data_IF_421588498800
#
_entry.id   IF_421588498800
#
_cell.length_a   1.000
_cell.length_b   1.000
_cell.length_c   1.000
_cell.angle_alpha   90.00
_cell.angle_beta   90.00
_cell.angle_gamma   90.00
#
_symmetry.space_group_name_H-M   'P 1'
#
loop_
_entity.id
_entity.type
_entity.pdbx_description
1 polymer ?
#
# COMPACT_ATOMS: atom_id res chain seq x y z
N UNK A 1 9.67 17.65 -3.91
CA UNK A 1 11.36 17.43 -3.01
C UNK A 1 10.92 16.16 -2.12
N UNK A 2 11.85 15.70 -2.06
CA UNK A 2 11.69 14.43 -0.96
C UNK A 2 11.73 14.04 0.28
N UNK A 3 11.37 15.43 0.79
CA UNK A 3 11.32 16.09 2.00
C UNK A 3 9.47 16.19 2.60
N UNK A 4 8.99 16.60 1.38
CA UNK A 4 7.70 17.51 1.46
C UNK A 4 6.69 16.26 1.21
N UNK A 5 5.78 16.50 1.89
CA UNK A 5 4.14 15.75 0.96
C UNK A 5 3.97 16.19 -0.29
N UNK A 6 3.28 15.37 -0.62
CA UNK A 6 2.41 15.64 -2.08
C UNK A 6 1.48 16.59 -1.87
N UNK A 7 1.51 17.65 -2.46
CA UNK A 7 0.23 18.82 -2.51
C UNK A 7 -1.14 18.03 -3.01
N UNK A 8 -1.69 17.92 -2.33
CA UNK A 8 -3.44 17.85 -3.05
C UNK A 8 -3.88 18.80 -3.97
N UNK A 9 -3.41 20.25 -3.68
CA UNK A 9 -3.76 21.33 -4.45
C UNK A 9 -3.06 21.06 -5.65
N UNK A 10 -1.72 20.39 -5.77
CA UNK A 10 -1.36 20.35 -6.78
C UNK A 10 -1.45 19.59 -7.91
N UNK A 11 -2.18 18.37 -7.38
CA UNK A 11 -2.75 17.13 -7.70
C UNK A 11 -4.12 17.84 -8.18
N UNK A 12 -4.87 18.53 -8.03
CA UNK A 12 -6.27 18.38 -8.18
C UNK A 12 -5.77 19.65 -9.56
N UNK A 13 -5.01 20.41 -9.50
CA UNK A 13 -4.50 21.57 -10.59
C UNK A 13 -4.33 21.01 -11.91
N UNK A 14 -3.59 19.64 -11.44
CA UNK A 14 -2.80 19.26 -12.46
C UNK A 14 -3.88 17.96 -13.17
N UNK A 15 -5.16 17.55 -12.72
CA UNK A 15 -5.54 16.62 -12.98
C UNK A 15 -6.96 17.59 -13.75
N UNK A 16 -7.04 18.52 -13.02
CA UNK A 16 -8.14 19.85 -14.53
C UNK A 16 -7.17 19.91 -15.50
N UNK A 17 -6.15 20.58 -15.52
CA UNK A 17 -5.56 20.44 -16.83
C UNK A 17 -5.26 19.48 -18.25
N UNK A 18 -4.93 18.27 -16.93
CA UNK A 18 -4.41 17.34 -18.00
C UNK A 18 -6.06 16.00 -17.98
N UNK A 19 -6.94 15.97 -18.99
CA UNK A 19 -7.92 15.17 -19.07
C UNK A 19 -7.67 13.86 -19.51
N UNK A 20 -6.42 14.11 -20.28
CA UNK A 20 -6.05 12.32 -20.61
C UNK A 20 -5.38 11.88 -19.79
N UNK A 21 -4.95 12.02 -18.40
CA UNK A 21 -4.27 11.07 -17.40
C UNK A 21 -5.05 10.33 -16.84
N UNK A 22 -5.61 8.88 -16.88
CA UNK A 22 -6.44 7.76 -16.54
C UNK A 22 -6.34 7.49 -15.16
N UNK A 23 -4.88 7.21 -14.82
CA UNK A 23 -4.40 6.78 -13.64
C UNK A 23 -3.28 7.64 -12.75
N UNK A 24 -3.98 7.55 -11.56
CA UNK A 24 -3.01 8.49 -10.48
C UNK A 24 -2.07 7.51 -9.60
N UNK A 25 -0.56 7.49 -9.68
CA UNK A 25 -0.04 6.58 -8.81
C UNK A 25 0.58 6.99 -7.47
N UNK A 26 0.62 7.01 -6.29
CA UNK A 26 1.22 7.22 -5.51
C UNK A 26 1.83 6.90 -3.91
N UNK A 27 3.07 6.99 -3.49
CA UNK A 27 3.32 6.10 -2.17
C UNK A 27 2.50 6.86 -0.89
N UNK A 28 2.09 5.61 -0.07
CA UNK A 28 1.48 6.43 0.97
C UNK A 28 2.68 6.55 2.22
N UNK A 29 3.46 5.98 2.14
CA UNK A 29 4.41 5.87 3.16
C UNK A 29 5.72 5.81 2.35
N UNK A 30 6.50 6.97 2.77
CA UNK A 30 8.11 7.32 1.82
C UNK A 30 9.16 5.92 2.94
N UNK A 31 10.08 5.23 2.57
CA UNK A 31 10.45 4.31 3.33
C UNK A 31 11.76 5.01 3.68
N UNK A 32 12.31 6.41 2.99
CA UNK A 32 13.80 6.14 3.77
C UNK A 32 13.21 7.92 4.55
N UNK A 33 12.45 8.43 4.28
CA UNK A 33 12.17 9.64 4.58
C UNK A 33 10.68 9.46 6.24
N UNK A 34 10.20 8.91 6.30
CA UNK A 34 8.86 8.27 6.55
C UNK A 34 8.47 9.31 6.44
N UNK A 35 8.04 9.75 5.11
CA UNK A 35 6.67 10.97 5.19
C UNK A 35 5.21 10.35 4.63
N UNK A 36 4.13 10.67 5.38
CA UNK A 36 2.97 9.96 5.47
C UNK A 36 2.13 11.15 4.63
N UNK A 37 2.24 10.49 2.98
CA UNK A 37 1.35 11.57 2.34
C UNK A 37 -0.28 11.52 2.98
N UNK A 38 -0.77 12.54 2.63
CA UNK A 38 -2.72 12.77 2.50
C UNK A 38 -3.17 11.50 2.00
N UNK A 39 -3.41 10.37 1.98
CA UNK A 39 -4.00 9.34 1.57
C UNK A 39 -5.87 9.54 1.38
N UNK A 40 -6.52 10.25 2.71
CA UNK A 40 -7.70 10.34 1.97
C UNK A 40 -7.94 11.44 0.96
N UNK A 41 -7.29 12.32 1.20
CA UNK A 41 -7.49 13.79 0.82
C UNK A 41 -7.43 13.56 -1.17
N UNK A 42 -5.99 13.20 -1.29
CA UNK A 42 -5.87 12.60 -2.81
C UNK A 42 -6.36 11.45 -2.89
N UNK A 43 -7.33 10.40 -2.79
CA UNK A 43 -7.97 9.62 -2.94
C UNK A 43 -9.19 10.14 -3.10
N UNK A 44 -9.63 11.41 -2.62
CA UNK A 44 -10.80 12.21 -2.64
C UNK A 44 -10.77 13.10 -4.23
N UNK A 45 -9.57 13.71 -4.44
CA UNK A 45 -9.03 14.47 -5.45
C UNK A 45 -9.38 13.38 -6.40
N UNK A 46 -8.44 12.70 -6.92
CA UNK A 46 -8.49 11.29 -7.78
C UNK A 46 -9.90 10.86 -7.90
N UNK A 47 -10.85 10.91 -7.13
CA UNK A 47 -12.22 10.66 -7.40
C UNK A 47 -12.67 11.12 -8.05
N UNK A 48 -13.08 12.34 -7.58
CA UNK A 48 -13.68 13.39 -8.05
C UNK A 48 -12.91 13.70 -9.33
N UNK A 49 -11.85 13.61 -10.33
CA UNK A 49 -11.48 13.69 -11.41
C UNK A 49 -11.93 12.53 -12.28
N UNK A 50 -12.61 11.10 -11.41
CA UNK A 50 -12.68 10.28 -11.88
C UNK A 50 -11.90 9.16 -12.78
N UNK A 51 -10.90 9.50 -12.24
CA UNK A 51 -9.29 9.01 -12.10
C UNK A 51 -9.01 7.20 -11.15
N UNK A 52 -8.21 6.38 -11.91
CA UNK A 52 -7.89 5.25 -11.19
C UNK A 52 -7.02 5.65 -10.38
N UNK A 53 -7.25 4.97 -9.02
CA UNK A 53 -5.95 5.08 -8.08
C UNK A 53 -5.05 4.01 -7.78
N UNK A 54 -3.51 4.31 -7.92
CA UNK A 54 -3.36 3.32 -7.79
C UNK A 54 -2.33 3.54 -6.27
N UNK A 55 -2.29 2.62 -5.16
CA UNK A 55 -1.83 3.28 -4.07
C UNK A 55 -0.54 2.25 -3.67
N UNK A 56 0.62 3.00 -3.77
CA UNK A 56 1.84 1.95 -2.88
C UNK A 56 1.93 2.08 -1.54
N UNK A 57 1.65 0.52 -0.64
CA UNK A 57 1.05 0.73 0.69
C UNK A 57 2.49 -0.44 1.46
N UNK A 58 2.94 -0.28 0.64
CA UNK A 58 4.45 -1.12 1.39
C UNK A 58 4.65 -0.84 2.79
N UNK A 59 5.08 0.34 3.08
CA UNK A 59 5.39 0.70 4.27
C UNK A 59 4.70 1.01 5.25
N UNK A 60 3.20 1.47 4.75
CA UNK A 60 2.18 1.74 5.30
C UNK A 60 0.65 0.55 5.97
N UNK A 61 0.50 -0.63 5.50
CA UNK A 61 -0.68 -1.22 5.04
C UNK A 61 -0.51 -2.03 6.11
N UNK A 62 -1.15 -2.43 6.97
CA UNK A 62 -1.18 -3.45 8.20
C UNK A 62 -0.66 -2.49 9.88
N UNK A 63 -0.20 -1.42 9.61
CA UNK A 63 0.24 -0.57 10.42
C UNK A 63 -0.35 0.55 10.38
N UNK A 64 -0.74 1.25 9.46
CA UNK A 64 -1.64 2.54 9.24
C UNK A 64 -2.96 2.16 9.35
N UNK A 65 -4.26 2.17 9.92
CA UNK A 65 -5.56 2.11 9.86
C UNK A 65 -6.22 2.62 7.85
N UNK A 66 -6.84 1.69 7.36
CA UNK A 66 -7.15 2.58 5.91
C UNK A 66 -7.95 1.68 5.81
N UNK A 67 -9.36 2.00 4.83
CA UNK A 67 -10.27 1.14 4.47
C UNK A 67 -10.55 1.30 2.85
N UNK A 68 -9.48 0.39 1.88
CA UNK A 68 -9.83 0.52 0.79
C UNK A 68 -10.81 0.61 -0.15
N UNK A 69 -12.08 -0.13 0.31
CA UNK A 69 -13.55 0.36 -0.16
C UNK A 69 -13.52 1.89 0.03
N UNK A 70 -13.62 2.02 1.05
CA UNK A 70 -14.35 3.44 1.40
C UNK A 70 -13.33 4.58 0.54
N UNK A 71 -11.86 4.80 0.73
CA UNK A 71 -10.88 5.67 -0.17
C UNK A 71 -11.25 5.20 -1.32
N UNK A 72 -11.88 4.12 -1.69
CA UNK A 72 -12.27 4.05 -3.42
C UNK A 72 -10.77 3.46 -3.88
N UNK A 73 -9.65 3.02 -3.58
CA UNK A 73 -8.81 2.59 -4.27
C UNK A 73 -8.96 1.52 -5.24
N UNK A 74 -8.19 1.51 -6.18
CA UNK A 74 -8.29 0.72 -7.39
C UNK A 74 -7.84 -0.49 -7.31
N UNK A 75 -6.51 0.04 -7.34
CA UNK A 75 -4.87 -0.99 -6.71
C UNK A 75 -4.19 -0.81 -5.59
N UNK A 76 -4.28 -1.21 -4.26
CA UNK A 76 -3.38 -1.15 -3.16
C UNK A 76 -1.84 -2.29 -3.25
N UNK A 77 -0.76 -1.86 -3.27
CA UNK A 77 0.51 -2.90 -3.57
C UNK A 77 1.38 -3.08 -1.92
N UNK A 78 1.22 -4.02 -1.55
CA UNK A 78 1.98 -3.87 -0.52
C UNK A 78 2.74 -5.20 -0.11
N UNK A 79 3.52 -5.69 0.50
CA UNK A 79 4.57 -6.66 1.04
C UNK A 79 4.12 -7.29 2.59
N UNK A 80 4.90 -8.98 2.35
CA UNK A 80 4.58 -9.38 3.41
C UNK A 80 5.37 -9.48 4.83
N UNK A 81 6.67 -8.22 4.63
CA UNK A 81 7.92 -8.05 5.63
C UNK A 81 7.59 -7.01 6.32
N UNK A 82 6.76 -6.27 6.01
CA UNK A 82 6.96 -4.22 6.21
C UNK A 82 5.83 -4.45 7.79
N UNK A 83 5.13 -4.09 7.61
CA UNK A 83 3.58 -3.98 9.06
C UNK A 83 3.64 -4.70 9.17
N UNK A 84 3.09 -5.34 8.12
CA UNK A 84 2.27 -7.16 8.78
C UNK A 84 3.33 -8.04 9.29
N UNK A 85 4.46 -7.80 9.50
CA UNK A 85 5.43 -8.62 10.26
C UNK A 85 5.99 -10.00 9.45
N UNK A 86 5.02 -10.09 8.38
CA UNK A 86 6.14 -11.38 7.60
C UNK A 86 7.62 -11.62 7.34
N UNK A 87 7.62 -12.44 6.69
CA UNK A 87 8.94 -12.76 6.11
C UNK A 87 9.33 -12.41 4.72
N UNK A 88 10.23 -11.77 4.35
CA UNK A 88 10.69 -10.82 2.98
C UNK A 88 9.97 -12.41 2.10
N UNK A 89 9.69 -12.57 0.80
CA UNK A 89 9.43 -12.95 -0.41
C UNK A 89 8.61 -12.99 -1.16
N UNK A 90 7.34 -12.12 -1.08
CA UNK A 90 6.67 -12.14 -2.20
C UNK A 90 6.33 -9.92 -1.66
N UNK A 91 5.61 -9.97 -2.97
CA UNK A 91 4.80 -8.83 -2.24
C UNK A 91 2.73 -9.20 -2.85
N UNK A 92 1.81 -8.80 -2.68
CA UNK A 92 0.44 -8.56 -3.20
C UNK A 92 -0.20 -7.48 -3.22
N UNK A 93 -0.90 -7.93 -3.75
CA UNK A 93 -2.09 -6.61 -4.64
C UNK A 93 -3.34 -6.66 -4.46
N UNK A 94 -3.93 -5.92 -3.62
CA UNK A 94 -5.13 -5.82 -3.46
C UNK A 94 -5.72 -5.04 -4.21
N UNK A 95 -7.01 -5.35 -5.46
CA UNK A 95 -7.48 -4.60 -5.98
C UNK A 95 -9.04 -4.69 -6.28
N UNK A 96 -9.20 -3.82 -7.01
CA UNK A 96 -11.08 -3.55 -7.27
C UNK A 96 -11.12 -4.74 -8.42
N UNK A 97 -12.03 -5.91 -8.37
CA UNK A 97 -12.45 -7.01 -9.15
C UNK A 97 -12.41 -6.29 -10.72
N UNK A 98 -13.71 -5.22 -10.79
CA UNK A 98 -14.20 -4.69 -11.82
C UNK A 98 -12.54 -4.18 -12.87
N UNK A 99 -11.70 -3.89 -12.12
CA UNK A 99 -10.65 -2.98 -13.06
C UNK A 99 -9.64 -3.66 -13.43
N UNK A 100 -9.22 -5.15 -12.06
CA UNK A 100 -9.00 -6.20 -12.37
C UNK A 100 -8.75 -7.14 -13.98
N UNK A 101 -10.47 -6.90 -14.12
CA UNK A 101 -10.95 -7.75 -15.20
C UNK A 101 -10.47 -7.33 -16.54
N UNK A 102 -9.99 -5.80 -16.16
CA UNK A 102 -10.00 -4.83 -17.32
C UNK A 102 -8.88 -4.74 -17.94
N UNK A 103 -7.97 -5.14 -16.84
CA UNK A 103 -6.32 -5.71 -16.90
C UNK A 103 -6.02 -6.54 -17.74
N UNK A 104 -6.86 -7.39 -18.67
CA UNK A 104 -6.88 -9.01 -19.16
C UNK A 104 -6.10 -8.03 -20.77
N UNK A 105 -5.46 -8.81 -21.26
CA UNK A 105 -4.15 -8.80 -21.90
C UNK A 105 -3.42 -7.40 -22.34
N UNK A 106 -3.28 -6.48 -21.42
CA UNK A 106 -3.13 -4.93 -21.50
C UNK A 106 -1.52 -5.20 -20.87
N UNK A 107 -0.35 -6.12 -19.96
CA UNK A 107 0.22 -6.31 -19.40
C UNK A 107 1.63 -6.56 -20.38
N UNK A 108 2.68 -5.88 -20.46
CA UNK A 108 3.61 -6.25 -21.02
C UNK A 108 4.57 -6.97 -20.49
N UNK A 109 4.51 -7.31 -19.21
CA UNK A 109 5.39 -8.32 -18.97
C UNK A 109 4.35 -9.49 -18.42
N UNK A 110 4.98 -10.80 -19.10
CA UNK A 110 4.56 -12.28 -18.04
C UNK A 110 4.48 -12.35 -17.53
N UNK A 111 5.87 -11.97 -16.23
CA UNK A 111 5.98 -11.98 -14.74
C UNK A 111 5.24 -11.28 -13.91
N UNK A 112 4.50 -9.98 -14.75
CA UNK A 112 4.01 -8.74 -13.79
C UNK A 112 2.32 -8.45 -14.30
N UNK A 113 2.08 -9.74 -15.09
CA UNK A 113 0.39 -9.63 -15.36
C UNK A 113 -0.50 -10.08 -14.35
N UNK A 114 -0.77 -9.15 -13.57
CA UNK A 114 -1.41 -9.35 -12.30
C UNK A 114 -3.13 -9.89 -12.20
N UNK A 115 -3.42 -10.06 -13.69
CA UNK A 115 -4.58 -10.53 -14.43
C UNK A 115 -4.88 -12.17 -14.78
N UNK A 116 -3.23 -12.76 -15.36
CA UNK A 116 -3.08 -13.39 -15.37
C UNK A 116 -2.91 -14.60 -14.00
N UNK A 117 -2.41 -13.48 -13.35
CA UNK A 117 -2.35 -14.30 -11.99
C UNK A 117 -3.59 -14.94 -11.14
N UNK A 118 -4.28 -13.66 -11.55
CA UNK A 118 -5.40 -13.58 -10.46
C UNK A 118 -6.43 -15.06 -11.62
N UNK A 119 -6.43 -14.88 -12.36
CA UNK A 119 -7.02 -16.10 -13.38
C UNK A 119 -6.97 -17.54 -12.99
N UNK A 120 -5.59 -17.51 -12.81
CA UNK A 120 -4.84 -18.82 -12.70
C UNK A 120 -5.13 -19.32 -11.05
N UNK A 121 -5.46 -18.75 -10.37
CA UNK A 121 -5.61 -18.58 -8.81
C UNK A 121 -7.27 -19.06 -9.15
N UNK A 122 -7.52 -18.17 -9.42
CA UNK A 122 -9.36 -18.27 -9.30
C UNK A 122 -9.44 -19.71 -10.31
N UNK A 123 -9.00 -20.10 -11.33
CA UNK A 123 -9.39 -21.17 -12.30
C UNK A 123 -8.65 -23.03 -11.52
N UNK A 124 -7.86 -22.51 -10.78
CA UNK A 124 -6.86 -23.51 -10.23
C UNK A 124 -6.89 -23.54 -8.07
N UNK A 125 -8.23 -23.25 -8.26
CA UNK A 125 -8.35 -23.45 -6.64
C UNK A 125 -7.42 -22.71 -5.66
N UNK A 126 -6.60 -21.22 -6.20
CA UNK A 126 -5.75 -20.47 -5.03
C UNK A 126 -4.30 -21.11 -5.40
N UNK A 127 -4.50 -22.08 -6.75
CA UNK A 127 -2.67 -22.28 -7.47
C UNK A 127 -2.13 -21.05 -8.28
N UNK A 128 -0.76 -20.71 -7.16
CA UNK A 128 0.08 -19.89 -8.31
C UNK A 128 0.26 -20.23 -9.59
N UNK A 129 0.75 -19.29 -10.68
CA UNK A 129 1.13 -19.21 -12.07
C UNK A 129 2.03 -19.72 -11.97
N UNK A 130 3.34 -19.09 -11.20
CA UNK A 130 4.63 -19.70 -11.16
C UNK A 130 4.81 -20.22 -10.16
N UNK A 131 5.94 -21.15 -9.73
CA UNK A 131 6.13 -21.14 -8.18
C UNK A 131 6.10 -20.69 -6.93
N UNK A 132 5.19 -21.02 -5.90
CA UNK A 132 4.96 -19.99 -5.10
C UNK A 132 6.15 -20.33 -3.92
N UNK A 133 6.15 -19.36 -3.30
CA UNK A 133 7.33 -19.06 -2.32
C UNK A 133 6.68 -20.16 -0.70
N UNK A 134 6.44 -21.15 -0.81
CA UNK A 134 5.28 -21.46 -0.22
C UNK A 134 5.55 -21.43 1.42
N UNK A 135 6.85 -21.42 1.99
CA UNK A 135 7.42 -20.92 3.08
C UNK A 135 7.14 -19.65 3.70
N UNK A 136 7.07 -18.95 2.85
CA UNK A 136 6.99 -17.62 2.78
C UNK A 136 5.55 -17.20 3.30
N UNK A 137 5.02 -17.75 2.36
CA UNK A 137 3.22 -17.80 2.70
C UNK A 137 2.67 -17.93 3.99
N UNK A 138 3.07 -19.17 3.93
CA UNK A 138 2.97 -19.78 5.29
C UNK A 138 3.07 -19.14 6.58
N UNK A 139 4.71 -18.31 6.76
CA UNK A 139 5.07 -17.53 7.69
C UNK A 139 4.26 -15.77 7.50
N UNK A 140 3.50 -15.60 6.39
CA UNK A 140 2.75 -14.79 6.18
C UNK A 140 1.28 -15.11 7.09
N UNK A 141 1.15 -16.48 6.91
CA UNK A 141 -0.35 -16.63 7.21
C UNK A 141 0.44 -16.34 8.99
N UNK A 142 0.86 -17.03 9.62
CA UNK A 142 1.26 -16.47 10.74
C UNK A 142 1.23 -15.21 11.48
N UNK A 143 1.77 -14.62 10.15
CA UNK A 143 2.33 -12.79 10.91
C UNK A 143 0.93 -12.18 11.42
N UNK A 144 -0.40 -13.02 10.16
CA UNK A 144 -1.42 -12.42 10.34
C UNK A 144 -2.54 -12.66 11.65
N UNK A 145 -2.17 -13.87 11.36
CA UNK A 145 -2.83 -14.28 13.03
C UNK A 145 -2.09 -13.58 14.22
N UNK A 146 -0.85 -13.25 14.33
CA UNK A 146 -0.61 -12.41 15.14
C UNK A 146 -1.03 -10.97 15.22
N UNK A 147 -1.37 -10.68 14.17
CA UNK A 147 -1.86 -9.06 13.95
C UNK A 147 -3.52 -9.16 14.67
N UNK A 148 -3.92 -10.29 14.26
CA UNK A 148 -5.32 -10.54 14.77
C UNK A 148 -5.39 -10.42 16.39
N UNK A 149 -4.52 -11.19 16.89
CA UNK A 149 -4.26 -11.46 18.06
C UNK A 149 -4.04 -10.69 18.86
N UNK A 150 -2.88 -9.78 18.60
CA UNK A 150 -2.66 -8.22 18.85
C UNK A 150 -3.94 -7.42 19.22
N UNK A 151 -4.75 -7.40 18.41
CA UNK A 151 -6.13 -6.88 18.35
C UNK A 151 -6.42 -5.89 16.86
N UNK A 152 -5.76 -6.36 16.36
CA UNK A 152 -5.45 -6.03 14.66
C UNK A 152 -5.02 -5.03 13.96
N UNK A 153 -4.94 -3.77 13.01
CA UNK A 153 -4.63 -2.75 12.88
C UNK A 153 -4.68 -1.79 13.45
N UNK A 154 -5.82 -1.41 14.48
CA UNK A 154 -5.51 -0.28 15.54
C UNK A 154 -4.79 -0.47 16.69
N UNK A 155 -4.85 -1.92 17.15
CA UNK A 155 -3.63 -2.10 18.26
C UNK A 155 -2.42 -1.74 17.95
N UNK A 156 -1.79 -2.58 16.99
CA UNK A 156 -0.98 -2.15 15.88
C UNK A 156 0.10 -0.93 15.54
N UNK A 157 -1.22 -0.13 15.54
CA UNK A 157 -1.13 1.69 15.60
C UNK A 157 -0.36 1.94 16.67
N UNK A 158 -1.58 2.18 17.62
CA UNK A 158 -1.24 2.67 18.74
C UNK A 158 0.24 2.29 19.15
N UNK A 159 0.43 1.00 18.94
CA UNK A 159 1.82 0.55 19.68
C UNK A 159 2.95 1.18 19.02
N UNK A 160 2.96 1.23 17.61
CA UNK A 160 4.11 1.73 16.63
C UNK A 160 4.24 3.27 17.07
N UNK A 161 3.12 3.68 17.17
CA UNK A 161 2.89 5.72 17.67
C UNK A 161 3.83 5.85 18.56
N UNK A 162 3.51 4.38 19.66
CA UNK A 162 3.71 5.03 20.95
C UNK A 162 5.37 4.53 20.72
N UNK A 163 5.77 3.96 20.17
CA UNK A 163 7.50 3.33 19.92
C UNK A 163 8.04 4.16 19.15
N UNK A 164 7.33 4.88 18.14
CA UNK A 164 7.75 6.28 17.42
C UNK A 164 7.77 7.57 18.72
N UNK A 165 6.95 7.78 19.33
CA UNK A 165 7.27 8.85 20.12
C UNK A 165 8.18 8.87 20.81
N UNK A 166 8.36 7.82 21.98
CA UNK A 166 9.58 7.16 22.44
C UNK A 166 11.08 7.38 22.25
N UNK A 167 11.01 6.93 20.70
CA UNK A 167 12.31 6.72 19.99
C UNK A 167 12.79 8.10 19.87
N UNK A 168 11.60 9.09 19.62
CA UNK A 168 11.79 10.53 18.87
C UNK A 168 12.16 11.55 19.82
N UNK A 169 11.45 10.98 21.43
CA UNK A 169 11.49 12.11 22.45
C UNK A 169 12.68 11.44 23.02
N UNK A 170 13.52 10.66 22.51
CA UNK A 170 14.55 9.99 23.45
C UNK A 170 15.95 10.86 22.36
N UNK A 171 15.53 10.46 21.01
CA UNK A 171 16.46 11.37 20.17
C UNK A 171 16.95 12.78 20.48
N UNK A 172 16.01 13.12 20.16
CA UNK A 172 15.88 14.81 20.65
C UNK A 172 16.36 15.06 22.29
N UNK A 173 16.58 14.37 23.13
CA UNK A 173 17.14 14.23 24.27
C UNK A 173 18.80 14.44 24.61
N UNK A 174 19.00 13.59 23.20
CA UNK A 174 20.28 13.69 23.09
C UNK A 174 21.31 14.40 21.98
N UNK A 175 20.23 15.63 21.91
CA UNK A 175 20.52 16.85 20.82
C UNK A 175 20.17 16.04 19.09
N UNK A 176 20.03 15.36 19.04
CA UNK A 176 19.19 15.03 17.49
C UNK A 176 18.27 15.93 16.96
N UNK A 177 18.49 16.25 16.35
CA UNK A 177 17.23 16.72 14.98
C UNK A 177 16.87 15.68 13.95
N UNK A 178 15.14 15.97 13.82
CA UNK A 178 14.47 15.26 12.47
C UNK A 178 14.99 16.07 11.23
N UNK A 179 15.08 14.51 10.17
CA UNK A 179 15.27 15.75 9.13
C UNK A 179 14.20 16.68 8.26
N UNK A 180 13.07 16.03 8.97
CA UNK A 180 11.45 16.54 8.45
C UNK A 180 10.55 16.31 9.92
#
# INVERSE_FOLDING_TARGET
DETEQVSVDYVDDYLSNNSDVTHVAFVHCETTTGILNPLKELAHVVKMHGKKLIVDAMSSFGGIPMDVSELGIDFLISSANKCIQGVPGFGFIIARRSELVRCKGVARSLSLDIYDQWETMEKGHGKWRFTSPTHVVRAFKQALTELIEEGGVEARHRRDCGNHRVLVEGMRSLGFVTLV
#
